data_IF_706947988298
#
_entry.id   IF_706947988298
#
_cell.length_a   1.000
_cell.length_b   1.000
_cell.length_c   1.000
_cell.angle_alpha   90.00
_cell.angle_beta   90.00
_cell.angle_gamma   90.00
#
_symmetry.space_group_name_H-M   'P 1'
#
loop_
_entity.id
_entity.type
_entity.pdbx_description
1 polymer ?
#
# COMPACT_ATOMS: atom_id res chain seq x y z
N UNK A 1 -10.48 3.51 -17.67
CA UNK A 1 -10.00 2.93 -18.90
C UNK A 1 -8.87 1.39 -18.48
N UNK A 2 -9.56 0.61 -18.47
CA UNK A 2 -8.61 -0.85 -18.15
C UNK A 2 -8.56 -1.80 -19.41
N UNK A 3 -8.98 -0.99 -20.64
CA UNK A 3 -9.60 -2.22 -21.71
C UNK A 3 -8.10 -2.47 -22.69
N UNK A 4 -6.63 -2.09 -22.25
CA UNK A 4 -5.57 -1.99 -23.08
C UNK A 4 -4.73 -2.84 -22.24
N UNK A 5 -4.72 -3.47 -21.53
CA UNK A 5 -3.39 -4.37 -20.49
C UNK A 5 -4.71 -5.51 -20.20
N UNK A 6 -4.60 -6.77 -20.40
CA UNK A 6 -4.85 -8.34 -20.05
C UNK A 6 -4.92 -8.04 -18.40
N UNK A 7 -5.14 -7.20 -17.48
CA UNK A 7 -4.84 -7.37 -16.27
C UNK A 7 -5.46 -8.44 -15.43
N UNK A 8 -5.02 -9.10 -14.33
CA UNK A 8 -5.59 -9.80 -13.73
C UNK A 8 -6.41 -9.30 -13.12
N UNK A 9 -7.17 -10.46 -12.29
CA UNK A 9 -8.47 -10.07 -11.30
C UNK A 9 -7.57 -9.64 -10.35
N UNK A 10 -6.20 -9.77 -9.64
CA UNK A 10 -5.66 -9.35 -8.41
C UNK A 10 -5.32 -7.61 -9.00
N UNK A 11 -4.33 -7.58 -9.89
CA UNK A 11 -3.89 -6.71 -10.51
C UNK A 11 -5.32 -5.47 -10.80
N UNK A 12 -6.68 -6.03 -11.29
CA UNK A 12 -7.57 -5.11 -11.42
C UNK A 12 -7.74 -5.05 -9.80
N UNK A 13 -7.95 -5.77 -8.70
CA UNK A 13 -8.13 -5.18 -7.03
C UNK A 13 -7.36 -4.39 -6.67
N UNK A 14 -6.27 -4.56 -7.18
CA UNK A 14 -5.41 -3.28 -6.47
C UNK A 14 -5.41 -1.94 -6.91
N UNK A 15 -5.61 -2.09 -8.86
CA UNK A 15 -6.08 -0.86 -9.38
C UNK A 15 -6.91 0.05 -8.55
N UNK A 16 -7.98 -0.67 -8.25
CA UNK A 16 -9.41 -0.29 -8.06
C UNK A 16 -9.09 0.34 -6.29
N UNK A 17 -8.21 0.18 -5.25
CA UNK A 17 -7.89 0.47 -4.29
C UNK A 17 -6.95 1.16 -3.97
N UNK A 18 -6.10 1.53 -5.05
CA UNK A 18 -5.48 2.67 -5.45
C UNK A 18 -5.61 3.92 -6.46
N UNK A 19 -7.17 3.65 -6.65
CA UNK A 19 -7.94 4.77 -7.47
C UNK A 19 -7.40 6.07 -7.13
N UNK A 20 -7.29 6.97 -7.85
CA UNK A 20 -7.09 8.34 -7.90
C UNK A 20 -8.51 9.44 -6.76
N UNK A 21 -9.60 8.38 -6.42
CA UNK A 21 -10.64 9.01 -5.94
C UNK A 21 -10.57 9.43 -4.93
N UNK A 22 -11.37 10.09 -4.32
CA UNK A 22 -10.97 11.02 -3.43
C UNK A 22 -11.21 9.95 -1.89
N UNK A 23 -11.63 8.92 -2.01
CA UNK A 23 -11.65 8.21 -0.82
C UNK A 23 -10.75 7.05 -0.87
N UNK A 24 -10.49 6.63 0.62
CA UNK A 24 -9.79 5.37 0.46
C UNK A 24 -10.65 4.00 0.06
N UNK A 25 -9.60 2.53 -0.11
CA UNK A 25 -10.19 1.44 -0.27
C UNK A 25 -10.79 0.80 0.90
N UNK A 26 -11.86 0.21 0.55
CA UNK A 26 -13.03 -0.84 1.19
C UNK A 26 -12.04 -1.36 1.90
N UNK A 27 -12.73 -1.90 3.59
CA UNK A 27 -12.14 -3.07 4.15
C UNK A 27 -12.23 -4.46 3.34
N UNK A 28 -13.15 -4.42 3.00
CA UNK A 28 -13.90 -5.81 1.94
C UNK A 28 -12.23 -6.07 0.61
N UNK A 29 -12.38 -4.89 0.10
CA UNK A 29 -11.29 -4.96 -0.84
C UNK A 29 -9.99 -5.33 -0.47
N UNK A 30 -9.10 -4.79 0.75
CA UNK A 30 -8.41 -4.87 1.26
C UNK A 30 -8.49 -6.28 1.94
N UNK A 31 -9.35 -7.09 2.24
CA UNK A 31 -9.09 -8.46 2.92
C UNK A 31 -9.49 -9.18 1.78
N UNK A 32 -9.94 -9.23 0.52
CA UNK A 32 -9.77 -10.06 -0.80
C UNK A 32 -8.24 -10.27 -1.33
N UNK A 33 -7.38 -8.91 -1.20
CA UNK A 33 -6.14 -8.63 -1.83
C UNK A 33 -5.13 -9.57 -0.75
N UNK A 34 -5.46 -9.42 0.22
CA UNK A 34 -5.04 -9.72 1.59
C UNK A 34 -4.64 -11.25 1.59
N UNK A 35 -5.85 -12.04 1.32
CA UNK A 35 -6.46 -13.61 0.84
C UNK A 35 -5.48 -13.66 -0.41
N UNK A 36 -5.26 -13.05 -1.59
CA UNK A 36 -4.93 -13.20 -2.54
C UNK A 36 -3.12 -13.39 -2.67
N UNK A 37 -2.60 -12.65 -1.78
CA UNK A 37 -1.31 -12.56 -1.31
C UNK A 37 -0.85 -13.87 -1.09
N UNK A 38 -1.52 -14.65 -0.41
CA UNK A 38 -1.28 -16.46 -0.38
C UNK A 38 -0.72 -17.11 -1.47
N UNK A 39 -1.38 -16.65 -2.85
CA UNK A 39 -1.18 -17.00 -4.21
C UNK A 39 -0.14 -16.65 -4.61
N UNK A 40 1.19 -17.35 -5.09
CA UNK A 40 2.43 -17.10 -5.33
C UNK A 40 2.42 -15.99 -6.58
N UNK A 41 1.28 -16.48 -7.60
CA UNK A 41 1.50 -15.53 -9.20
C UNK A 41 0.59 -14.26 -8.63
N UNK A 42 -0.41 -14.11 -7.86
CA UNK A 42 -0.95 -12.81 -7.49
C UNK A 42 -0.51 -12.49 -6.55
N UNK A 43 0.59 -12.65 -6.03
CA UNK A 43 1.65 -12.01 -5.04
C UNK A 43 2.38 -11.23 -5.94
N UNK A 44 3.08 -11.60 -6.51
CA UNK A 44 3.89 -11.07 -7.72
C UNK A 44 3.37 -10.03 -8.12
N UNK A 45 1.79 -10.05 -9.15
CA UNK A 45 1.16 -9.23 -9.63
C UNK A 45 0.81 -8.26 -8.33
N UNK A 46 0.64 -8.41 -7.23
CA UNK A 46 -0.17 -6.97 -6.68
C UNK A 46 0.79 -6.30 -5.76
N UNK A 47 2.34 -6.91 -5.57
CA UNK A 47 2.82 -6.07 -4.90
C UNK A 47 3.47 -5.39 -6.46
N UNK A 48 4.27 -5.59 -7.74
CA UNK A 48 4.23 -4.98 -8.68
C UNK A 48 3.58 -4.07 -8.65
N UNK A 49 2.06 -4.16 -8.68
CA UNK A 49 1.12 -2.85 -8.82
C UNK A 49 1.65 -1.77 -7.65
N UNK A 50 1.49 -2.36 -6.71
CA UNK A 50 1.82 -1.48 -5.23
C UNK A 50 3.07 -0.64 -5.46
N UNK A 51 4.17 -1.42 -5.61
CA UNK A 51 5.44 -0.15 -5.98
C UNK A 51 5.65 0.63 -7.60
N UNK A 52 5.12 0.37 -7.93
CA UNK A 52 4.02 1.10 -9.48
C UNK A 52 3.44 2.21 -9.01
N UNK A 53 2.88 2.37 -7.90
CA UNK A 53 1.98 3.32 -7.26
C UNK A 53 2.46 4.12 -6.52
N UNK A 54 3.41 3.84 -5.68
CA UNK A 54 4.33 3.75 -4.86
C UNK A 54 5.71 4.64 -5.21
N UNK A 55 5.42 5.17 -6.83
CA UNK A 55 6.56 5.61 -7.55
C UNK A 55 5.80 6.73 -8.31
N UNK A 56 4.25 6.98 -8.22
CA UNK A 56 3.38 8.50 -8.34
C UNK A 56 4.22 9.70 -7.81
N UNK A 57 3.99 10.72 -8.58
CA UNK A 57 4.55 12.48 -7.81
C UNK A 57 3.10 12.88 -8.41
N UNK A 58 3.52 13.78 -7.50
CA UNK A 58 2.39 15.76 -7.53
C UNK A 58 0.80 14.97 -7.45
N UNK A 59 0.20 15.87 -8.29
CA UNK A 59 -0.77 15.72 -8.55
C UNK A 59 -1.59 14.21 -8.43
N UNK A 60 -0.86 13.18 -8.45
CA UNK A 60 -1.51 11.48 -8.04
C UNK A 60 -1.21 10.81 -6.98
N UNK A 61 -0.53 11.99 -5.57
CA UNK A 61 -0.24 11.93 -4.34
C UNK A 61 -1.36 10.95 -3.88
N UNK A 62 -2.77 10.59 -4.24
CA UNK A 62 -3.40 9.18 -3.86
C UNK A 62 -3.29 8.08 -4.09
N UNK A 63 -2.86 8.20 -5.49
CA UNK A 63 -2.26 6.49 -5.31
C UNK A 63 -0.54 6.10 -4.88
N UNK A 64 -0.11 7.44 -4.21
CA UNK A 64 0.54 6.96 -3.18
C UNK A 64 0.47 6.51 -2.12
N UNK A 65 -0.57 7.49 -1.13
CA UNK A 65 -1.11 7.26 0.11
C UNK A 65 -2.07 6.25 -0.15
N UNK A 66 -2.81 5.81 -0.87
CA UNK A 66 -3.71 4.62 -0.90
C UNK A 66 -2.99 3.37 -1.05
N UNK A 67 -1.87 3.37 -2.29
CA UNK A 67 -0.56 1.92 -1.96
C UNK A 67 -0.26 1.93 -0.86
N UNK A 68 0.45 3.18 0.42
CA UNK A 68 0.76 2.69 1.26
C UNK A 68 0.25 2.38 2.31
N UNK A 69 -1.39 2.73 2.45
CA UNK A 69 -2.57 1.76 3.27
C UNK A 69 -2.90 0.86 2.90
N UNK A 70 -3.06 0.64 2.11
CA UNK A 70 -3.13 -1.05 1.13
C UNK A 70 -1.92 -2.16 1.79
N UNK A 71 -0.32 -1.36 1.64
CA UNK A 71 0.56 -1.93 1.86
C UNK A 71 0.42 -2.22 3.82
N UNK A 72 0.15 -1.45 4.34
CA UNK A 72 0.15 -1.41 5.83
C UNK A 72 -1.03 -2.38 6.35
N UNK A 73 -2.08 -2.38 5.10
CA UNK A 73 -3.00 -3.67 5.57
C UNK A 73 -2.60 -4.81 5.27
N UNK A 74 -1.99 -5.15 4.46
CA UNK A 74 -1.15 -6.30 3.90
C UNK A 74 0.19 -7.09 4.56
N UNK A 75 0.73 -6.12 5.13
CA UNK A 75 1.70 -6.53 5.91
C UNK A 75 1.35 -6.65 7.66
N UNK A 76 -0.17 -6.86 8.20
CA UNK A 76 -0.66 -6.59 9.05
C UNK A 76 -1.65 -8.33 8.69
N UNK A 77 -2.25 -8.51 7.71
CA UNK A 77 -3.51 -9.56 7.86
C UNK A 77 -3.04 -10.41 6.36
N UNK A 78 -1.95 -10.27 5.60
CA UNK A 78 -1.72 -10.86 4.49
C UNK A 78 -0.59 -12.01 4.69
N UNK A 79 0.28 -11.90 3.12
CA UNK A 79 1.04 -13.40 3.63
C UNK A 79 2.12 -12.68 4.57
N UNK A 80 3.22 -13.06 5.26
CA UNK A 80 4.28 -13.15 5.92
C UNK A 80 5.96 -11.98 4.95
N UNK A 81 5.12 -12.78 3.35
CA UNK A 81 6.21 -12.75 2.57
C UNK A 81 5.67 -11.29 2.20
N UNK A 82 4.81 -10.53 2.38
CA UNK A 82 4.79 -8.56 2.02
C UNK A 82 5.47 -8.37 2.90
N UNK A 83 5.73 -8.72 4.75
CA UNK A 83 6.30 -7.97 5.36
C UNK A 83 8.06 -7.97 5.22
N UNK A 84 8.44 -9.36 4.76
CA UNK A 84 9.91 -10.07 4.10
C UNK A 84 10.19 -8.85 3.00
N UNK A 85 9.38 -8.83 2.10
CA UNK A 85 9.66 -7.80 0.55
C UNK A 85 9.57 -6.36 0.93
N UNK A 86 8.73 -6.04 2.01
CA UNK A 86 9.11 -4.45 2.32
C UNK A 86 10.27 -4.30 3.11
N UNK A 87 10.54 -5.51 4.02
CA UNK A 87 11.67 -4.97 4.52
C UNK A 87 13.31 -4.88 3.74
N UNK A 88 13.05 -6.06 2.88
CA UNK A 88 14.19 -5.63 1.89
C UNK A 88 14.12 -4.46 0.60
N UNK A 89 13.10 -4.06 0.60
CA UNK A 89 12.81 -2.98 -0.21
C UNK A 89 12.36 -1.26 0.84
N UNK A 90 13.21 -1.46 1.37
CA UNK A 90 12.58 -0.46 3.33
C UNK A 90 12.91 0.64 2.18
N UNK A 91 13.67 0.93 1.65
CA UNK A 91 14.60 2.49 1.53
C UNK A 91 13.74 2.73 0.38
N UNK A 92 12.70 2.40 -0.26
CA UNK A 92 11.59 2.82 -1.46
C UNK A 92 10.60 3.19 -0.77
N UNK A 93 9.83 2.70 0.35
CA UNK A 93 9.27 3.50 0.99
C UNK A 93 9.60 4.50 1.83
N UNK A 94 10.59 4.61 2.83
CA UNK A 94 11.37 6.02 3.82
C UNK A 94 11.65 7.20 2.52
N UNK A 95 12.31 7.15 1.15
CA UNK A 95 11.89 8.35 0.55
C UNK A 95 10.51 8.82 0.37
N UNK A 96 9.67 8.70 0.60
CA UNK A 96 8.15 8.93 0.48
C UNK A 96 7.95 9.73 1.47
N UNK A 97 8.94 9.99 3.10
CA UNK A 97 9.09 10.78 4.17
C UNK A 97 9.38 12.33 3.98
N UNK A 98 9.89 12.35 2.27
CA UNK A 98 10.13 13.34 1.94
C UNK A 98 9.63 13.89 0.76
N UNK A 99 8.23 13.37 0.42
CA UNK A 99 6.99 13.34 -0.67
C UNK A 99 6.20 15.00 -0.18
N UNK A 100 6.88 15.64 -1.23
CA UNK A 100 6.12 17.07 -1.75
C UNK A 100 4.94 16.79 -2.53
N UNK A 101 3.81 17.78 -1.92
CA UNK A 101 2.61 18.06 -3.13
C UNK A 101 1.87 19.36 -2.70
N UNK A 102 1.92 20.19 -2.90
CA UNK A 102 0.68 21.59 -2.68
C UNK A 102 -0.35 21.65 -3.61
N UNK A 103 -1.73 21.32 -2.97
CA UNK A 103 -2.81 21.63 -4.39
C UNK A 103 -3.03 23.06 -4.96
N UNK A 104 -4.03 23.37 -5.20
CA UNK A 104 -4.20 24.22 -6.49
C UNK A 104 -4.70 25.64 -5.25
N UNK A 105 -5.40 24.97 -4.11
CA UNK A 105 -5.80 25.70 -3.11
C UNK A 105 -4.99 26.03 -1.80
N UNK A 106 -3.74 25.33 -2.47
CA UNK A 106 -2.43 25.92 -1.35
C UNK A 106 -2.60 25.08 -0.21
N UNK A 107 -2.94 23.98 -0.42
CA UNK A 107 -2.99 22.94 0.96
C UNK A 107 -2.29 21.75 0.60
N UNK A 108 -1.03 21.59 1.44
CA UNK A 108 -0.28 20.48 1.46
C UNK A 108 -0.81 18.76 1.43
N UNK A 109 -1.23 18.83 0.74
CA UNK A 109 -1.42 16.91 0.51
C UNK A 109 -0.41 15.91 0.65
N UNK A 110 0.75 16.28 0.48
CA UNK A 110 2.24 15.73 0.75
C UNK A 110 2.58 14.78 2.13
N UNK A 111 1.86 15.79 3.00
CA UNK A 111 1.90 15.74 4.81
C UNK A 111 1.44 14.46 4.98
N UNK A 112 -0.02 14.08 4.25
CA UNK A 112 -0.90 12.51 4.01
C UNK A 112 0.34 11.29 4.07
N UNK A 113 1.40 11.39 2.89
CA UNK A 113 2.18 10.39 2.37
C UNK A 113 3.08 10.48 3.03
N UNK A 114 4.06 11.44 3.28
CA UNK A 114 4.88 11.59 4.80
C UNK A 114 4.47 11.21 5.56
N UNK A 115 3.38 11.23 6.74
CA UNK A 115 3.09 10.41 7.73
C UNK A 115 3.35 9.02 7.65
N UNK A 116 2.13 8.80 6.67
CA UNK A 116 1.64 7.36 6.64
C UNK A 116 2.95 6.10 6.26
N UNK A 117 4.27 6.79 5.44
CA UNK A 117 5.26 6.57 4.62
C UNK A 117 6.19 6.44 6.46
N UNK A 118 5.84 7.64 7.43
CA UNK A 118 6.99 7.59 8.47
C UNK A 118 6.49 6.39 9.21
N UNK A 119 5.00 6.19 9.58
CA UNK A 119 4.27 5.09 10.66
C UNK A 119 4.91 3.61 9.87
N UNK A 120 4.79 3.36 9.02
CA UNK A 120 5.08 2.53 7.72
C UNK A 120 6.26 1.70 8.35
N UNK A 121 7.75 2.81 8.17
CA UNK A 121 8.90 2.26 8.36
C UNK A 121 8.83 2.11 9.42
N UNK A 122 8.26 2.63 10.53
CA UNK A 122 8.44 2.82 12.18
C UNK A 122 8.39 1.07 12.41
N UNK A 123 6.79 0.59 11.71
CA UNK A 123 6.54 -0.52 11.90
C UNK A 123 7.06 -1.49 11.08
N UNK A 124 7.96 -1.17 10.12
CA UNK A 124 8.25 -2.24 9.87
C UNK A 124 10.17 -2.87 10.31
N UNK A 125 10.58 -1.63 10.97
CA UNK A 125 11.56 -1.52 11.77
C UNK A 125 11.76 -2.69 13.18
N UNK A 126 10.51 -2.68 13.57
CA UNK A 126 10.33 -2.92 14.88
C UNK A 126 9.47 -4.74 15.06
N UNK A 127 10.28 -5.55 14.94
CA UNK A 127 9.91 -6.78 15.00
C UNK A 127 8.68 -7.33 15.46
N UNK A 128 8.93 -7.15 16.66
CA UNK A 128 7.91 -7.39 17.91
C UNK A 128 6.67 -6.59 17.89
N UNK A 129 6.58 -5.23 17.78
CA UNK A 129 5.35 -4.92 17.43
C UNK A 129 4.55 -5.05 16.42
N UNK A 130 5.12 -5.37 15.29
CA UNK A 130 4.80 -6.26 13.70
C UNK A 130 4.36 -7.57 14.24
N UNK A 131 4.77 -7.97 15.01
CA UNK A 131 4.17 -9.56 15.14
C UNK A 131 3.27 -9.44 15.98
N UNK A 132 2.82 -8.65 17.17
CA UNK A 132 1.45 -8.27 17.75
C UNK A 132 0.45 -7.52 17.17
N UNK A 133 0.72 -6.75 16.09
CA UNK A 133 0.24 -6.10 15.19
C UNK A 133 -0.71 -6.81 14.34
N UNK A 134 0.14 -7.94 13.86
CA UNK A 134 -0.88 -8.82 12.92
C UNK A 134 -1.30 -9.90 13.62
N UNK A 135 -0.54 -10.36 15.41
CA UNK A 135 -1.41 -11.39 15.57
C UNK A 135 -3.28 -10.36 15.72
N UNK A 136 -2.83 -9.25 16.27
CA UNK A 136 -4.21 -8.66 16.48
C UNK A 136 -5.27 -8.57 15.59
N UNK A 137 -4.51 -8.08 14.16
CA UNK A 137 -5.34 -8.03 12.85
C UNK A 137 -6.13 -8.80 12.57
N UNK A 138 -5.52 -10.05 12.62
CA UNK A 138 -5.97 -10.89 12.13
C UNK A 138 -7.00 -11.52 12.60
N UNK A 139 -7.28 -11.24 13.91
CA UNK A 139 -8.56 -11.76 15.00
C UNK A 139 -9.58 -10.50 14.38
N UNK A 140 -9.18 -9.54 13.86
CA UNK A 140 -10.58 -8.83 14.08
C UNK A 140 -10.78 -8.44 12.32
N UNK A 141 -10.24 -9.52 11.79
CA UNK A 141 -10.35 -9.21 10.14
C UNK A 141 -11.33 -10.38 9.84
#
# INVERSE_FOLDING_TARGET
>A
KNIVNNYSEAEIKVREATSNDPWGPSSSLMTEIADLTYNVVAFSEIMSMIWKRLNDHGKNWRHVYKALTLLDYLIKTGSERVAQQCKENIFAIQTLKDFQYIDRDGKDQGINVREKSKQLVSLLKDDERLKTERAQALKTK
#
